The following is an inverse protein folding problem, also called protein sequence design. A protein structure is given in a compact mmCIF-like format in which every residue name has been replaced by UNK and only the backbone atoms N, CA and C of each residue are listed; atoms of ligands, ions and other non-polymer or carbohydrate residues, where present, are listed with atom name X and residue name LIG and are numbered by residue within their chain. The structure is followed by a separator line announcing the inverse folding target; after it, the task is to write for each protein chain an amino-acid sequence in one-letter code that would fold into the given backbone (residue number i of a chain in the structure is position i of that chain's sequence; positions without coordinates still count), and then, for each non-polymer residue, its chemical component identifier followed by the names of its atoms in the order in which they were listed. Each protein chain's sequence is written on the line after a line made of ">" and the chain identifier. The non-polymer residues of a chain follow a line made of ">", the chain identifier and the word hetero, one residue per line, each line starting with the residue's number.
data_IF_983674216041
#
_entry.id   IF_983674216041
#
_cell.length_a   1.000
_cell.length_b   1.000
_cell.length_c   1.000
_cell.angle_alpha   90.00
_cell.angle_beta   90.00
_cell.angle_gamma   90.00
#
_symmetry.space_group_name_H-M   'P 1'
#
loop_
_entity.id
_entity.type
_entity.pdbx_description
1 polymer ?
#
# COMPACT_ATOMS: atom_id res chain seq x y z
N UNK A 1 28.71 10.99 -33.13
CA UNK A 1 27.27 10.55 -33.13
C UNK A 1 28.09 9.31 -31.86
N UNK A 2 27.65 9.21 -31.06
CA UNK A 2 27.67 8.52 -29.63
C UNK A 2 26.77 7.99 -29.81
N UNK A 3 26.94 6.70 -29.72
CA UNK A 3 25.59 5.72 -29.78
C UNK A 3 25.64 4.53 -28.68
N UNK A 4 25.26 4.98 -27.13
CA UNK A 4 25.29 4.30 -26.69
C UNK A 4 24.01 5.65 -25.35
N UNK A 5 22.92 6.32 -25.91
CA UNK A 5 21.85 6.70 -25.63
C UNK A 5 20.83 5.34 -26.09
N UNK A 6 21.15 4.12 -25.96
CA UNK A 6 19.91 2.85 -26.11
C UNK A 6 19.61 2.89 -24.07
N UNK A 7 18.07 4.31 -24.70
CA UNK A 7 17.04 4.33 -23.37
C UNK A 7 17.30 2.77 -22.42
N UNK A 8 17.79 2.45 -21.98
CA UNK A 8 17.33 1.31 -21.04
C UNK A 8 16.71 2.12 -19.55
N UNK A 9 15.54 2.20 -19.59
CA UNK A 9 14.89 2.49 -18.75
C UNK A 9 15.83 2.48 -16.92
N UNK A 10 16.30 3.40 -16.45
CA UNK A 10 17.13 3.00 -14.98
C UNK A 10 16.05 1.62 -14.39
N UNK A 11 17.09 0.58 -13.97
CA UNK A 11 17.04 -0.43 -13.16
C UNK A 11 15.48 -0.28 -12.09
N UNK A 12 15.51 0.99 -11.55
CA UNK A 12 14.79 1.20 -10.35
C UNK A 12 13.09 1.19 -11.55
N UNK A 13 12.61 1.52 -12.07
CA UNK A 13 11.89 1.79 -13.03
C UNK A 13 11.23 0.08 -13.64
N UNK A 14 12.13 -0.33 -13.61
CA UNK A 14 11.77 -1.71 -14.10
C UNK A 14 11.43 -2.55 -12.82
N UNK A 15 12.35 -2.56 -11.94
CA UNK A 15 12.09 -2.90 -10.32
C UNK A 15 10.50 -2.89 -10.01
N UNK A 16 10.51 -1.35 -9.90
CA UNK A 16 8.85 -0.87 -9.36
C UNK A 16 7.98 -1.27 -10.62
N UNK A 17 8.17 -1.40 -11.59
CA UNK A 17 6.94 -2.01 -12.41
C UNK A 17 6.43 -3.26 -12.19
N UNK A 18 7.98 -4.30 -11.86
CA UNK A 18 7.81 -5.90 -11.23
C UNK A 18 7.27 -5.73 -9.95
N UNK A 19 7.45 -5.19 -9.08
CA UNK A 19 6.56 -4.93 -7.94
C UNK A 19 4.86 -4.59 -8.05
N UNK A 20 4.97 -3.72 -8.41
CA UNK A 20 3.69 -3.57 -8.96
C UNK A 20 2.36 -4.43 -9.48
N UNK A 21 3.33 -4.79 -10.54
CA UNK A 21 2.82 -6.53 -11.08
C UNK A 21 2.68 -7.55 -9.51
N UNK A 22 3.54 -8.15 -9.37
CA UNK A 22 3.76 -8.55 -8.23
C UNK A 22 2.84 -8.44 -7.30
N UNK A 23 2.68 -7.35 -6.48
CA UNK A 23 1.53 -7.14 -5.55
C UNK A 23 0.36 -7.27 -5.96
N UNK A 24 0.06 -7.10 -7.13
CA UNK A 24 -1.69 -6.96 -7.99
C UNK A 24 -1.71 -8.05 -7.89
N UNK A 25 -1.10 -9.20 -8.41
CA UNK A 25 -1.49 -10.71 -8.39
C UNK A 25 -1.36 -11.64 -7.06
N UNK A 26 -0.53 -11.23 -6.24
CA UNK A 26 -0.41 -11.71 -4.53
C UNK A 26 -2.12 -12.23 -4.24
N UNK A 27 -1.50 -13.76 -3.84
CA UNK A 27 -2.58 -14.00 -2.73
C UNK A 27 -2.55 -13.82 -1.66
N UNK A 28 -3.62 -13.83 -0.75
CA UNK A 28 -3.60 -13.55 1.08
C UNK A 28 -2.97 -13.72 1.25
N UNK A 29 -2.27 -15.25 1.75
CA UNK A 29 -1.52 -15.92 2.13
C UNK A 29 0.21 -15.31 1.86
N UNK A 30 0.36 -14.85 0.91
CA UNK A 30 1.55 -14.59 0.26
C UNK A 30 1.76 -12.70 0.62
N UNK A 31 0.90 -12.03 1.23
CA UNK A 31 0.65 -10.74 0.83
C UNK A 31 1.36 -10.21 1.62
N UNK A 32 1.86 -11.04 3.01
CA UNK A 32 2.73 -10.07 4.24
C UNK A 32 3.74 -10.04 3.83
N UNK A 33 4.53 -11.35 3.34
CA UNK A 33 5.79 -11.67 3.08
C UNK A 33 6.33 -11.12 1.75
N UNK A 34 5.82 -10.48 0.72
CA UNK A 34 5.77 -9.65 -0.27
C UNK A 34 5.77 -8.39 -0.05
N UNK A 35 4.95 -7.93 0.82
CA UNK A 35 4.87 -6.16 1.29
C UNK A 35 6.22 -6.14 2.20
N UNK A 36 6.58 -7.35 2.91
CA UNK A 36 8.25 -6.94 3.36
C UNK A 36 8.83 -6.99 2.86
N UNK A 37 9.27 -7.66 2.05
CA UNK A 37 10.10 -7.60 0.44
C UNK A 37 10.38 -6.54 -0.24
N UNK A 38 9.58 -6.17 -0.37
CA UNK A 38 9.46 -4.74 -1.71
C UNK A 38 9.60 -3.78 -0.29
N UNK A 39 9.18 -3.71 0.90
CA UNK A 39 9.46 -2.45 2.16
C UNK A 39 11.48 -3.18 2.37
N UNK A 40 11.54 -3.46 2.24
CA UNK A 40 13.30 -4.05 2.29
C UNK A 40 14.00 -3.23 1.16
N UNK A 41 13.57 -2.84 0.30
CA UNK A 41 14.50 -2.20 -0.71
C UNK A 41 14.87 -1.01 -0.25
N UNK A 42 16.25 -1.26 -1.12
CA UNK A 42 17.50 -0.16 -1.12
C UNK A 42 16.50 1.25 -1.04
N UNK A 43 15.59 1.26 -2.49
CA UNK A 43 15.41 2.30 -2.51
C UNK A 43 13.85 2.63 -1.91
N UNK A 44 13.93 3.13 -0.75
CA UNK A 44 12.57 3.48 0.44
C UNK A 44 11.69 4.37 -0.55
N UNK A 45 11.74 5.31 -1.21
CA UNK A 45 10.86 5.54 -2.14
C UNK A 45 9.92 4.94 -2.54
N UNK A 46 10.40 4.15 -3.46
CA UNK A 46 10.04 3.20 -4.68
C UNK A 46 9.10 2.39 -3.91
N UNK A 47 9.81 1.80 -2.73
CA UNK A 47 9.35 0.71 -2.37
C UNK A 47 8.27 1.06 -1.47
N UNK A 48 8.23 2.49 -1.03
CA UNK A 48 7.13 3.38 -0.18
C UNK A 48 5.83 3.44 -1.51
N UNK A 49 6.64 3.83 -2.28
CA UNK A 49 4.91 4.18 -3.33
C UNK A 49 4.37 2.92 -4.05
N UNK A 50 5.15 1.76 -3.81
CA UNK A 50 4.38 0.64 -4.59
C UNK A 50 3.30 -0.11 -3.33
N UNK A 51 4.09 -0.10 -2.78
CA UNK A 51 3.40 -0.63 -1.36
C UNK A 51 1.95 0.28 -1.08
N UNK A 52 2.02 1.70 -1.06
CA UNK A 52 0.97 2.51 -1.15
C UNK A 52 0.17 1.79 -1.68
N UNK A 53 0.60 2.36 -3.33
CA UNK A 53 -0.66 1.86 -4.23
C UNK A 53 -1.14 0.53 -4.12
N UNK A 54 -0.38 -0.42 -3.85
CA UNK A 54 -1.18 -1.68 -3.09
C UNK A 54 -2.30 -1.44 -2.17
N UNK A 55 -1.86 -0.80 -1.46
CA UNK A 55 -2.94 -0.57 0.20
C UNK A 55 -4.50 -0.40 -0.31
N UNK A 56 -3.90 1.47 -1.33
CA UNK A 56 -4.97 1.84 -1.78
C UNK A 56 -6.25 0.48 -2.79
N UNK A 57 -5.41 -0.17 -3.70
CA UNK A 57 -6.05 -1.02 -4.41
C UNK A 57 -7.08 -2.01 -3.79
N UNK A 58 -6.04 -2.78 -2.78
CA UNK A 58 -6.62 -3.52 -1.91
C UNK A 58 -7.42 -3.42 -0.89
N UNK A 59 -7.87 -2.29 -0.07
CA UNK A 59 -8.62 -1.34 0.80
C UNK A 59 -9.73 -1.06 -0.09
N UNK A 60 -9.43 -0.46 -1.53
CA UNK A 60 -10.94 -0.43 -2.21
C UNK A 60 -11.57 -1.34 -2.63
N UNK A 61 -10.51 -2.70 -3.01
CA UNK A 61 -11.59 -3.93 -3.12
C UNK A 61 -12.25 -4.55 -2.29
N UNK A 62 -11.40 -4.32 -0.72
CA UNK A 62 -12.18 -5.13 -0.16
C UNK A 62 -13.45 -4.04 0.93
N UNK A 63 -13.60 -2.64 0.23
CA UNK A 63 -13.96 -1.68 0.93
C UNK A 63 -15.46 -2.09 1.52
N UNK A 64 -16.31 -2.92 1.60
CA UNK A 64 -17.52 -3.48 1.75
C UNK A 64 -17.64 -4.70 2.15
N UNK A 65 -16.49 -5.81 1.85
CA UNK A 65 -16.33 -7.08 2.30
C UNK A 65 -16.11 -7.27 3.95
N UNK A 66 -16.74 -8.19 4.62
CA UNK A 66 -16.20 -8.62 6.05
C UNK A 66 -15.06 -8.62 5.95
N UNK A 67 -14.26 -8.86 5.14
CA UNK A 67 -12.59 -9.68 4.81
C UNK A 67 -11.42 -8.20 5.11
N UNK A 68 -12.08 -7.13 5.24
CA UNK A 68 -11.70 -5.79 5.31
C UNK A 68 -10.77 -5.79 6.85
N UNK A 69 -11.58 -6.03 7.63
CA UNK A 69 -11.02 -6.24 9.05
C UNK A 69 -10.06 -7.15 9.54
N UNK A 70 -9.76 -8.25 8.80
CA UNK A 70 -8.67 -9.22 8.99
C UNK A 70 -7.78 -9.17 8.44
N UNK A 71 -7.78 -8.37 6.86
CA UNK A 71 -6.64 -7.80 5.92
C UNK A 71 -6.03 -6.59 6.75
N UNK A 72 -7.13 -5.73 7.31
CA UNK A 72 -6.34 -4.45 7.70
C UNK A 72 -5.35 -4.92 8.97
N UNK A 73 -5.81 -5.45 9.80
CA UNK A 73 -5.64 -5.99 11.11
C UNK A 73 -3.78 -6.73 10.93
N UNK A 74 -4.34 -8.14 9.73
CA UNK A 74 -2.76 -8.27 9.26
C UNK A 74 -1.43 -7.75 8.62
N UNK A 75 -1.81 -6.41 7.87
CA UNK A 75 -1.23 -5.77 6.94
C UNK A 75 -0.17 -4.85 8.35
N UNK A 76 -1.60 -4.66 9.36
CA UNK A 76 -1.15 -2.98 10.46
C UNK A 76 0.52 -3.27 10.81
N UNK A 77 1.07 -4.44 11.17
CA UNK A 77 2.31 -4.68 11.85
C UNK A 77 3.55 -4.07 10.80
N UNK A 78 2.95 -4.73 9.76
CA UNK A 78 4.11 -4.43 9.18
C UNK A 78 4.58 -3.23 8.59
N UNK A 79 3.45 -2.12 8.60
CA UNK A 79 3.46 -0.53 8.35
C UNK A 79 4.10 -0.07 9.94
N UNK A 80 4.24 -0.69 10.84
CA UNK A 80 5.23 -0.13 12.10
C UNK A 80 6.33 1.01 11.26
N UNK A 81 6.74 1.85 12.17
CA UNK A 81 7.77 2.91 11.40
C UNK A 81 7.61 3.50 10.35
N UNK A 82 6.39 3.58 9.80
CA UNK A 82 6.19 4.01 8.35
C UNK A 82 4.61 4.55 8.61
N UNK A 83 5.26 6.12 8.95
CA UNK A 83 4.21 6.71 9.17
C UNK A 83 2.93 7.20 8.10
N UNK A 84 3.88 7.70 6.68
CA UNK A 84 2.77 7.87 5.65
C UNK A 84 1.85 6.24 4.94
N UNK A 85 2.71 5.19 5.06
CA UNK A 85 1.36 3.86 5.30
C UNK A 85 0.76 3.83 5.95
N UNK A 86 1.33 3.86 7.58
CA UNK A 86 0.09 3.78 8.70
C UNK A 86 -1.02 4.50 8.72
N UNK A 87 -0.75 6.24 8.33
CA UNK A 87 -1.94 7.26 8.20
C UNK A 87 -2.95 6.42 6.96
N UNK A 88 -2.42 6.26 5.70
CA UNK A 88 -3.12 5.80 4.74
C UNK A 88 -4.22 4.41 4.92
N UNK A 89 -3.48 3.10 5.78
CA UNK A 89 -4.59 2.51 6.23
C UNK A 89 -5.74 3.00 7.26
N UNK A 90 -5.50 4.09 8.09
CA UNK A 90 -6.65 4.70 9.14
C UNK A 90 -7.09 5.20 8.24
N UNK A 91 -6.93 6.03 7.22
CA UNK A 91 -7.74 6.85 5.83
C UNK A 91 -8.71 6.18 5.53
N UNK A 92 -8.21 4.69 5.00
CA UNK A 92 -8.95 3.98 4.62
C UNK A 92 -10.18 3.20 5.26
N UNK A 93 -9.79 3.16 6.36
CA UNK A 93 -10.10 2.22 7.48
C UNK A 93 -11.82 3.12 8.15
N UNK A 94 -11.29 4.41 8.15
CA UNK A 94 -12.37 5.44 8.47
C UNK A 94 -13.27 5.68 7.24
N UNK A 95 -12.58 5.88 6.30
CA UNK A 95 -13.44 5.74 5.05
C UNK A 95 -14.63 4.53 5.00
N UNK A 96 -14.13 3.27 5.16
CA UNK A 96 -15.04 2.29 5.39
C UNK A 96 -16.05 2.60 6.48
N UNK A 97 -15.65 3.37 8.14
CA UNK A 97 -16.65 3.13 8.77
C UNK A 97 -17.78 3.87 8.67
N UNK A 98 -17.56 5.22 7.76
CA UNK A 98 -18.43 5.99 6.79
C UNK A 98 -19.17 5.82 5.94
N UNK A 99 -18.42 4.89 5.26
CA UNK A 99 -19.33 4.42 4.40
C UNK A 99 -20.48 3.61 4.82
N UNK A 100 -19.72 2.41 5.74
CA UNK A 100 -21.13 0.98 5.88
C UNK A 100 -21.75 1.73 7.56
N UNK A 101 -21.85 3.17 7.38
CA UNK A 101 -22.71 3.70 8.66
C UNK A 101 -22.37 3.61 10.20
N UNK A 102 -20.89 3.05 10.24
CA UNK A 102 -20.45 2.34 11.60
C UNK A 102 -20.10 3.57 12.68
N UNK A 103 -19.49 3.27 13.60
CA UNK A 103 -19.35 4.64 14.39
C UNK A 103 -18.21 4.63 13.96
N UNK A 104 -17.39 6.07 14.11
CA UNK A 104 -16.39 6.71 13.85
C UNK A 104 -16.16 8.17 14.66
N UNK A 105 -15.67 8.41 14.59
CA UNK A 105 -15.21 9.89 15.50
C UNK A 105 -15.00 10.53 14.65
N UNK A 106 -15.46 12.57 14.95
CA UNK A 106 -14.84 13.26 14.17
C UNK A 106 -13.72 13.64 14.03
N UNK A 107 -12.56 13.52 14.99
CA UNK A 107 -11.56 14.19 15.55
C UNK A 107 -10.47 12.53 14.50
N UNK A 108 -10.90 11.71 14.23
CA UNK A 108 -10.19 10.45 13.13
C UNK A 108 -9.94 11.56 11.82
N UNK A 109 -11.40 11.69 11.51
CA UNK A 109 -11.29 12.66 9.82
C UNK A 109 -10.60 13.63 10.07
N UNK A 110 -10.57 15.06 11.29
CA UNK A 110 -9.41 15.84 11.46
C UNK A 110 -7.96 15.44 11.61
N UNK A 111 -7.83 14.06 11.77
CA UNK A 111 -6.19 13.62 11.94
C UNK A 111 -5.65 13.18 10.24
N UNK A 112 -6.76 12.88 9.43
CA UNK A 112 -6.79 11.88 8.33
C UNK A 112 -6.75 13.09 6.91
N UNK A 113 -6.82 14.60 7.42
CA UNK A 113 -7.19 15.58 6.47
C UNK A 113 -5.78 16.63 6.37
N UNK A 114 -4.61 16.19 7.14
CA UNK A 114 -3.18 16.96 7.28
C UNK A 114 -2.34 16.09 6.51
#
# INVERSE_FOLDING_TARGET
>A
MNIHDIVREPDEHIRFAAYLDELRQVGDADEADLVIRVLGDPDRTMARSAVLRHLDRRAAALLLGSAYEGWARGIAPLLIGRPLLTARLREWSLLRAITLKLAWHPADLLASSN
#
